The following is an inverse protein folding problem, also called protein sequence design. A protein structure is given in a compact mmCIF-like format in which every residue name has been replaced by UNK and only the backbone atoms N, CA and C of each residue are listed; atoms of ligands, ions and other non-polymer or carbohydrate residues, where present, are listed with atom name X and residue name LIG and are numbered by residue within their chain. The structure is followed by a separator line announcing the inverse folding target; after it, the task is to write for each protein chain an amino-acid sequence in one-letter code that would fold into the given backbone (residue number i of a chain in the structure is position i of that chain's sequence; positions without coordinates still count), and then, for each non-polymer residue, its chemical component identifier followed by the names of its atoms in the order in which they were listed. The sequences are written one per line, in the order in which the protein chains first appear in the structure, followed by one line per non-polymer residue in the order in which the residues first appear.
data_IF_730196445447
#
_entry.id   IF_730196445447
#
_cell.length_a   1.000
_cell.length_b   1.000
_cell.length_c   1.000
_cell.angle_alpha   90.00
_cell.angle_beta   90.00
_cell.angle_gamma   90.00
#
_symmetry.space_group_name_H-M   'P 1'
#
loop_
_entity.id
_entity.type
_entity.pdbx_description
1 polymer ?
#
# COMPACT_ATOMS: atom_id res chain seq x y z
N UNK A 1 1.05 8.58 13.68
CA UNK A 1 0.13 7.70 13.37
C UNK A 1 -0.11 6.82 14.47
N UNK A 2 0.72 6.75 15.41
CA UNK A 2 -0.16 5.77 16.88
C UNK A 2 -0.92 7.00 17.77
N UNK A 3 -0.55 8.04 17.63
CA UNK A 3 -1.03 9.31 18.45
C UNK A 3 -2.65 9.21 18.23
N UNK A 4 -2.91 8.92 16.36
CA UNK A 4 -4.69 9.22 16.41
C UNK A 4 -5.03 8.11 17.28
N UNK A 5 -4.48 6.97 17.07
CA UNK A 5 -5.25 5.29 17.52
C UNK A 5 -5.02 5.55 19.36
N UNK A 6 -4.08 6.18 20.00
CA UNK A 6 -4.16 6.35 21.24
C UNK A 6 -5.21 7.38 21.61
N UNK A 7 -5.95 7.93 20.95
CA UNK A 7 -6.58 9.21 21.40
C UNK A 7 -7.68 8.98 20.79
N UNK A 8 -8.50 7.85 20.58
CA UNK A 8 -9.92 7.26 19.46
C UNK A 8 -11.03 7.92 20.60
N UNK A 9 -11.26 7.71 21.64
CA UNK A 9 -11.72 7.94 23.18
C UNK A 9 -12.51 9.47 22.86
N UNK A 10 -10.96 10.25 22.62
CA UNK A 10 -10.96 11.77 22.74
C UNK A 10 -11.77 12.11 21.26
N UNK A 11 -11.15 11.56 20.20
CA UNK A 11 -12.25 11.89 19.01
C UNK A 11 -13.63 11.54 18.71
N UNK A 12 -13.91 10.60 19.34
CA UNK A 12 -15.43 10.33 19.88
C UNK A 12 -16.31 11.07 20.90
N UNK A 13 -15.34 11.71 21.75
CA UNK A 13 -16.20 12.66 22.27
C UNK A 13 -15.97 14.28 21.97
N UNK A 14 -15.39 14.60 20.78
CA UNK A 14 -15.19 15.75 20.21
C UNK A 14 -16.01 15.75 19.11
N UNK A 15 -15.94 14.39 18.30
CA UNK A 15 -17.06 14.63 17.25
C UNK A 15 -19.08 13.40 17.62
N UNK A 16 -19.44 13.82 18.13
CA UNK A 16 -20.59 12.93 18.63
C UNK A 16 -21.20 12.10 17.56
N UNK A 17 -20.94 11.94 16.01
CA UNK A 17 -21.16 11.87 15.11
C UNK A 17 -20.57 10.15 14.67
N UNK A 18 -19.65 10.20 15.55
CA UNK A 18 -18.44 8.88 15.31
C UNK A 18 -19.00 7.97 16.78
N UNK A 19 -19.25 8.40 17.86
CA UNK A 19 -19.39 7.84 19.44
C UNK A 19 -19.94 6.76 19.04
N UNK A 20 -19.15 5.57 19.57
CA UNK A 20 -19.68 3.89 19.28
C UNK A 20 -19.76 3.53 18.03
N UNK A 21 -19.15 4.55 17.10
CA UNK A 21 -19.50 4.05 15.38
C UNK A 21 -17.68 3.01 14.97
N UNK A 22 -17.06 3.45 15.88
CA UNK A 22 -15.47 3.09 15.51
C UNK A 22 -15.23 1.69 15.99
N UNK A 23 -14.75 0.82 15.17
CA UNK A 23 -14.59 -0.54 15.97
C UNK A 23 -12.52 -0.73 16.01
N UNK A 24 -12.42 -0.43 17.20
CA UNK A 24 -10.88 -0.73 17.15
C UNK A 24 -10.51 -1.88 17.50
N UNK A 25 -11.51 -3.23 16.23
CA UNK A 25 -10.77 -4.36 16.39
C UNK A 25 -10.66 -4.53 14.57
N UNK A 26 -10.81 -4.08 14.32
CA UNK A 26 -10.86 -3.11 12.48
C UNK A 26 -10.14 -2.07 11.96
N UNK A 27 -8.91 -2.39 12.40
CA UNK A 27 -8.19 -0.97 11.84
C UNK A 27 -7.28 -1.33 10.60
N UNK A 28 -7.05 -0.46 10.01
CA UNK A 28 -6.03 -0.77 8.66
C UNK A 28 -5.08 0.37 8.68
N UNK A 29 -4.33 0.13 8.20
CA UNK A 29 -3.56 1.40 7.59
C UNK A 29 -3.20 1.46 5.79
N UNK A 30 -3.18 2.61 4.95
CA UNK A 30 -3.50 2.58 3.99
C UNK A 30 -2.85 3.55 3.45
N UNK A 31 -2.29 4.00 2.06
CA UNK A 31 -0.98 4.44 1.62
C UNK A 31 -0.92 5.04 0.60
N UNK A 32 -0.81 5.66 -0.14
CA UNK A 32 -0.36 5.96 -1.63
C UNK A 32 1.18 6.11 -1.88
N UNK A 33 1.72 5.79 -2.61
CA UNK A 33 3.66 6.26 -2.73
C UNK A 33 4.16 5.86 -1.39
N UNK A 34 4.91 7.48 -0.74
CA UNK A 34 5.32 7.07 0.51
C UNK A 34 4.78 7.37 1.76
N UNK A 35 3.64 7.74 1.30
CA UNK A 35 2.08 7.12 2.49
C UNK A 35 2.33 5.63 2.34
N UNK A 36 2.51 4.74 1.52
CA UNK A 36 2.02 3.57 1.07
C UNK A 36 3.48 3.13 1.87
N UNK A 37 5.04 3.57 1.84
CA UNK A 37 5.91 3.32 2.55
C UNK A 37 5.58 3.62 3.82
N UNK A 38 5.46 4.86 4.61
CA UNK A 38 5.14 4.62 5.73
C UNK A 38 4.09 3.61 6.43
N UNK A 39 2.94 2.93 6.03
CA UNK A 39 1.76 2.46 6.31
C UNK A 39 2.84 0.91 5.85
N UNK A 40 3.63 0.58 5.45
CA UNK A 40 4.54 -0.55 5.57
C UNK A 40 5.20 -0.84 6.80
N UNK A 41 5.70 0.21 7.42
CA UNK A 41 6.35 0.42 8.52
C UNK A 41 5.50 -0.10 9.73
N UNK A 42 4.17 0.66 9.66
CA UNK A 42 3.44 0.29 10.43
C UNK A 42 2.81 -0.71 10.62
N UNK A 43 2.89 -1.91 9.32
CA UNK A 43 2.65 -3.10 8.90
C UNK A 43 3.66 -3.75 9.12
N UNK A 44 4.80 -4.07 9.83
CA UNK A 44 5.62 -4.66 10.31
C UNK A 44 7.07 -4.68 9.35
N UNK A 45 7.34 -3.44 8.18
CA UNK A 45 8.19 -3.46 7.60
C UNK A 45 9.40 -2.62 8.39
N UNK A 46 10.72 -3.29 8.55
CA UNK A 46 11.71 -2.12 9.45
C UNK A 46 12.39 -1.53 8.56
N UNK A 47 13.24 -0.63 9.19
CA UNK A 47 14.36 0.23 8.46
C UNK A 47 15.31 0.24 9.16
N UNK A 48 16.70 -0.22 8.67
CA UNK A 48 17.79 0.19 9.19
C UNK A 48 18.61 1.66 8.63
N UNK A 49 18.46 2.50 10.10
CA UNK A 49 19.61 3.94 9.74
C UNK A 49 21.21 3.86 9.52
N UNK A 50 20.92 4.86 8.06
CA UNK A 50 22.59 4.25 7.67
C UNK A 50 23.88 5.38 8.43
N UNK A 51 23.20 5.91 9.39
CA UNK A 51 24.08 6.75 9.92
C UNK A 51 24.72 5.75 11.24
N UNK A 52 23.83 4.84 12.02
CA UNK A 52 24.06 4.24 13.16
C UNK A 52 24.30 3.19 12.90
N UNK A 53 23.58 2.15 11.87
CA UNK A 53 23.15 0.83 11.87
C UNK A 53 22.04 0.46 12.56
N UNK A 54 20.87 0.47 13.06
CA UNK A 54 19.91 0.50 14.23
C UNK A 54 19.18 0.37 13.43
N UNK A 55 18.35 -0.82 13.59
CA UNK A 55 17.19 -1.03 13.08
C UNK A 55 16.13 -0.65 14.08
N UNK A 56 15.31 -0.03 13.40
CA UNK A 56 13.52 0.37 13.68
C UNK A 56 12.65 -0.01 13.13
N UNK A 57 12.03 -0.73 14.15
CA UNK A 57 10.42 -1.22 13.99
C UNK A 57 9.37 -0.33 14.65
N UNK A 58 8.62 -0.06 13.60
CA UNK A 58 7.53 0.92 14.08
C UNK A 58 5.83 -0.35 14.16
N UNK A 59 6.08 -1.29 13.77
CA UNK A 59 5.16 -2.03 13.96
C UNK A 59 4.04 -2.10 15.24
N UNK A 60 2.34 -1.31 14.41
CA UNK A 60 1.45 -1.27 15.21
C UNK A 60 0.40 -2.24 15.38
N UNK A 61 0.56 -2.81 16.68
CA UNK A 61 -0.54 -4.29 16.75
C UNK A 61 -2.13 -4.13 16.80
N UNK A 62 -2.20 -2.94 16.71
CA UNK A 62 -3.69 -2.40 16.69
C UNK A 62 -4.39 -2.70 15.06
N UNK A 63 -3.36 -2.59 14.07
CA UNK A 63 -4.00 -3.07 12.35
C UNK A 63 -3.56 -3.97 12.41
N UNK A 64 -4.45 -4.47 11.58
CA UNK A 64 -4.96 -5.84 11.56
C UNK A 64 -4.54 -6.46 10.05
N UNK A 65 -4.83 -5.31 9.17
CA UNK A 65 -4.51 -5.41 7.56
C UNK A 65 -4.35 -4.03 7.11
N UNK A 66 -3.77 -3.88 5.68
CA UNK A 66 -3.49 -2.92 4.87
C UNK A 66 -3.37 -2.90 3.86
N UNK A 67 -3.63 -1.71 3.18
CA UNK A 67 -2.81 -1.31 1.97
C UNK A 67 -1.88 -0.39 1.10
N UNK A 68 -1.34 -0.99 0.31
CA UNK A 68 0.39 -0.33 -0.22
C UNK A 68 -0.31 0.10 -1.60
N UNK A 69 -0.55 1.33 -2.01
CA UNK A 69 -0.99 1.63 -3.51
C UNK A 69 0.40 2.20 -3.94
N UNK A 70 0.91 1.82 -5.24
CA UNK A 70 1.98 2.19 -5.82
C UNK A 70 3.55 2.47 -4.77
N UNK A 71 3.35 1.30 -3.43
CA UNK A 71 4.31 1.75 -2.74
C UNK A 71 5.64 1.37 -2.71
N UNK A 72 6.85 2.28 -2.33
CA UNK A 72 8.49 1.98 -2.74
C UNK A 72 8.67 0.65 -2.32
N UNK A 73 9.64 -0.01 -2.95
CA UNK A 73 10.36 -1.46 -2.69
C UNK A 73 11.55 -1.40 -1.50
N UNK A 74 12.30 -1.74 -2.10
CA UNK A 74 13.44 -2.48 -1.70
C UNK A 74 14.49 -0.95 -1.53
N UNK A 75 15.43 -1.09 -0.82
CA UNK A 75 16.37 0.12 -1.16
C UNK A 75 17.67 -0.33 -1.69
N UNK A 76 18.61 -0.03 -1.21
CA UNK A 76 20.10 -0.34 -1.67
C UNK A 76 21.02 -0.10 -3.13
N UNK A 77 21.19 -1.13 -3.72
CA UNK A 77 21.61 -1.52 -4.76
C UNK A 77 20.12 -1.31 -5.94
N UNK A 78 18.76 -1.54 -5.87
CA UNK A 78 17.65 -1.29 -6.08
C UNK A 78 17.04 0.40 -6.37
N UNK A 79 17.73 1.42 -5.61
CA UNK A 79 17.60 2.62 -5.89
C UNK A 79 18.50 3.33 -6.57
N UNK A 80 17.93 4.53 -7.67
CA UNK A 80 18.59 5.23 -8.54
C UNK A 80 19.77 5.49 -7.74
N UNK A 81 20.82 6.85 -8.35
CA UNK A 81 21.98 7.38 -7.32
C UNK A 81 21.23 8.64 -6.98
N UNK A 82 20.24 8.82 -7.06
CA UNK A 82 19.57 10.35 -7.10
C UNK A 82 18.84 9.88 -5.97
N UNK A 83 18.26 9.25 -5.43
CA UNK A 83 17.26 8.19 -4.81
C UNK A 83 18.75 7.59 -3.54
N UNK A 84 19.31 7.23 -3.29
CA UNK A 84 20.36 7.13 -2.65
C UNK A 84 20.99 7.53 -1.98
N UNK A 85 21.52 8.63 -2.79
CA UNK A 85 22.33 9.87 -1.95
C UNK A 85 21.15 11.17 -1.21
N UNK A 86 20.07 11.08 -1.92
CA UNK A 86 19.25 12.29 -1.09
C UNK A 86 18.34 11.59 -0.48
N UNK A 87 17.56 10.78 -0.46
CA UNK A 87 16.92 10.11 0.23
C UNK A 87 16.75 8.96 1.53
N UNK A 88 17.40 8.96 2.36
CA UNK A 88 18.17 8.19 3.13
C UNK A 88 17.40 7.29 3.46
N UNK A 89 15.97 7.58 3.82
CA UNK A 89 14.48 6.70 3.99
C UNK A 89 14.55 5.43 3.18
N UNK A 90 15.13 5.89 2.04
CA UNK A 90 14.55 4.46 1.18
C UNK A 90 15.87 3.76 1.40
N UNK A 91 17.58 4.01 1.74
CA UNK A 91 18.56 3.45 1.65
C UNK A 91 18.03 1.95 2.26
N UNK A 92 17.51 1.63 2.87
CA UNK A 92 17.66 0.48 4.02
C UNK A 92 16.47 -0.37 4.12
N UNK A 93 14.96 -0.24 3.81
CA UNK A 93 13.83 -0.65 4.04
C UNK A 93 14.16 -2.47 4.10
N UNK A 94 13.31 -2.92 4.85
CA UNK A 94 13.36 -4.65 4.92
C UNK A 94 12.07 -4.84 5.18
N UNK A 95 11.36 -5.64 4.23
CA UNK A 95 9.91 -6.44 4.69
C UNK A 95 9.89 -7.50 4.97
N UNK A 96 10.83 -8.53 5.38
CA UNK A 96 10.86 -9.63 6.20
C UNK A 96 9.96 -9.63 7.19
N UNK A 97 10.07 -8.78 8.15
CA UNK A 97 8.87 -8.69 8.88
C UNK A 97 7.81 -8.31 9.11
N UNK A 98 7.47 -8.11 8.07
CA UNK A 98 6.08 -7.34 7.40
C UNK A 98 5.08 -8.60 7.51
N UNK A 99 4.65 -9.65 8.73
CA UNK A 99 3.52 -10.27 8.71
C UNK A 99 2.01 -10.02 8.37
N UNK A 100 1.79 -8.68 8.91
CA UNK A 100 -0.09 -8.13 8.30
C UNK A 100 -0.34 -8.58 6.89
N UNK A 101 -1.27 -8.95 7.07
CA UNK A 101 -2.30 -9.38 5.85
C UNK A 101 -2.43 -8.00 4.98
N UNK A 102 -1.72 -7.78 3.53
CA UNK A 102 -1.57 -6.65 2.79
C UNK A 102 -1.96 -7.22 1.66
N UNK A 103 -2.87 -5.79 1.27
CA UNK A 103 -2.80 -5.75 -0.48
C UNK A 103 -2.13 -4.79 -1.01
N UNK A 104 -1.15 -5.02 -1.77
CA UNK A 104 -0.03 -4.36 -2.53
C UNK A 104 -0.92 -4.04 -4.06
N UNK A 105 -0.83 -3.33 -4.13
CA UNK A 105 -1.50 -2.70 -5.81
C UNK A 105 -0.62 -1.88 -6.32
N UNK A 106 -0.15 -2.13 -7.87
CA UNK A 106 0.99 -1.38 -8.51
C UNK A 106 0.20 -0.98 -10.34
N UNK A 107 1.00 -0.57 -10.74
CA UNK A 107 0.55 -0.23 -12.24
C UNK A 107 1.82 -0.91 -13.01
N UNK A 108 1.62 -1.75 -13.82
CA UNK A 108 2.85 -2.31 -14.66
C UNK A 108 4.04 -0.92 -15.26
N UNK A 109 3.45 -0.06 -15.64
CA UNK A 109 4.38 1.39 -16.17
C UNK A 109 4.55 2.60 -15.53
N UNK A 110 4.65 1.75 -13.93
CA UNK A 110 5.35 2.55 -13.03
C UNK A 110 6.67 2.41 -12.68
N UNK A 111 7.38 2.96 -13.50
CA UNK A 111 8.61 3.39 -13.95
C UNK A 111 9.73 3.65 -12.96
N UNK A 112 8.80 5.14 -12.64
CA UNK A 112 9.81 5.62 -11.44
C UNK A 112 11.39 5.76 -11.69
N UNK A 113 11.77 5.86 -12.57
CA UNK A 113 13.29 5.74 -13.04
C UNK A 113 14.16 6.42 -11.81
N UNK A 114 13.64 8.05 -11.53
CA UNK A 114 13.89 8.79 -11.00
C UNK A 114 14.26 8.00 -8.86
N UNK A 115 13.51 7.18 -8.75
CA UNK A 115 13.67 6.42 -7.56
C UNK A 115 14.07 5.18 -7.55
N UNK A 116 14.25 4.44 -8.75
CA UNK A 116 14.59 3.08 -9.08
C UNK A 116 15.27 2.65 -10.13
N UNK A 117 16.01 1.56 -10.22
CA UNK A 117 16.54 1.08 -11.60
C UNK A 117 16.01 -0.25 -12.08
N UNK A 118 15.32 -0.95 -10.74
CA UNK A 118 14.32 -1.41 -11.60
C UNK A 118 12.89 -1.31 -12.31
N UNK A 119 12.57 -0.25 -12.21
CA UNK A 119 10.91 -0.05 -13.01
C UNK A 119 10.18 -0.65 -12.05
N UNK A 120 8.98 -0.93 -12.34
CA UNK A 120 7.75 -1.20 -12.15
C UNK A 120 7.47 -2.36 -11.50
N UNK A 121 8.44 -3.45 -11.55
CA UNK A 121 8.44 -4.88 -10.46
C UNK A 121 8.77 -4.33 -8.91
N UNK A 122 9.66 -3.41 -8.76
CA UNK A 122 9.65 -2.93 -7.28
C UNK A 122 8.69 -2.61 -6.45
N UNK A 123 7.21 -2.13 -7.28
CA UNK A 123 6.48 -1.79 -6.35
C UNK A 123 6.06 -2.80 -5.52
N UNK A 124 6.30 -4.09 -6.50
CA UNK A 124 5.82 -5.21 -6.28
C UNK A 124 6.96 -5.96 -4.38
N UNK A 125 7.45 -5.14 -4.14
CA UNK A 125 8.79 -6.05 -3.04
C UNK A 125 8.48 -6.34 -1.78
N UNK A 126 7.33 -5.50 -1.32
CA UNK A 126 6.36 -5.67 0.07
C UNK A 126 5.69 -7.13 -0.42
N UNK A 127 4.73 -7.23 -1.76
CA UNK A 127 4.50 -8.99 -1.77
C UNK A 127 5.39 -9.88 -1.89
N UNK A 128 6.51 -9.79 -2.90
CA UNK A 128 7.51 -10.91 -2.81
C UNK A 128 8.02 -11.34 -1.52
N UNK A 129 8.97 -10.19 -0.81
CA UNK A 129 9.33 -10.30 0.29
C UNK A 129 9.10 -10.34 1.60
N UNK A 130 7.25 -9.81 2.03
CA UNK A 130 6.38 -10.09 3.53
C UNK A 130 6.66 -12.14 3.63
N UNK A 131 6.20 -12.18 4.93
CA UNK A 131 5.76 -13.32 4.91
C UNK A 131 4.17 -13.26 5.21
N UNK A 132 4.02 -14.26 5.31
CA UNK A 132 2.50 -14.25 5.84
C UNK A 132 1.10 -13.80 4.13
N UNK A 133 0.02 -13.58 4.80
CA UNK A 133 -1.14 -13.70 3.51
C UNK A 133 -0.55 -12.33 3.09
N UNK A 134 -0.60 -12.11 1.45
CA UNK A 134 -0.38 -10.90 0.57
C UNK A 134 -1.33 -11.21 -0.65
N UNK A 135 -1.94 -10.11 -1.31
CA UNK A 135 -2.66 -10.22 -2.16
C UNK A 135 -1.62 -8.95 -2.89
N UNK A 136 -1.79 -9.14 -4.45
CA UNK A 136 -1.21 -8.29 -5.07
C UNK A 136 -2.14 -7.63 -6.26
N UNK A 137 -2.45 -6.47 -6.62
CA UNK A 137 -3.46 -6.11 -7.77
C UNK A 137 -2.50 -5.27 -8.79
N UNK A 138 -2.05 -5.86 -10.05
CA UNK A 138 -1.32 -5.11 -10.67
C UNK A 138 -2.19 -4.98 -11.96
N UNK A 139 -2.39 -3.15 -12.24
CA UNK A 139 -3.19 -2.36 -13.33
C UNK A 139 -2.25 -2.87 -14.47
N UNK A 140 -2.79 -2.97 -15.28
CA UNK A 140 -2.23 -2.97 -17.05
C UNK A 140 -2.57 -1.73 -17.57
N UNK A 141 -1.09 -1.14 -17.79
CA UNK A 141 -1.13 0.12 -18.71
C UNK A 141 -0.66 1.51 -17.25
N UNK A 142 -1.36 0.91 -16.12
CA UNK A 142 -1.19 1.72 -15.05
C UNK A 142 0.29 2.70 -14.74
N UNK A 143 0.43 3.68 -14.74
CA UNK A 143 1.34 4.20 -13.70
C UNK A 143 1.18 4.48 -12.13
N UNK A 144 2.33 5.67 -12.14
CA UNK A 144 2.29 5.90 -10.72
C UNK A 144 1.09 6.48 -10.03
N UNK A 145 0.01 7.11 -10.48
CA UNK A 145 -1.19 7.65 -10.12
C UNK A 145 -2.30 6.77 -10.04
N UNK A 146 -2.01 5.30 -10.94
CA UNK A 146 -2.84 4.59 -11.17
C UNK A 146 -4.33 5.12 -11.81
N UNK A 147 -3.85 6.10 -12.39
CA UNK A 147 -5.42 6.23 -13.07
C UNK A 147 -5.60 7.72 -12.75
N UNK A 148 -5.42 7.88 -11.85
CA UNK A 148 -5.35 9.73 -11.29
C UNK A 148 -6.31 9.60 -10.21
N UNK A 149 -5.69 8.63 -9.30
CA UNK A 149 -6.25 8.33 -7.61
C UNK A 149 -6.20 10.04 -7.31
N UNK A 150 -5.60 10.54 -7.52
CA UNK A 150 -5.20 11.84 -6.86
C UNK A 150 -6.57 12.85 -7.20
N UNK A 151 -7.38 12.74 -8.11
CA UNK A 151 -8.07 13.60 -8.37
C UNK A 151 -8.43 13.73 -9.72
N UNK A 152 -9.51 14.79 -10.06
CA UNK A 152 -9.59 15.61 -11.42
C UNK A 152 -8.62 16.31 -11.87
N UNK A 153 -8.73 15.93 -13.37
CA UNK A 153 -7.58 16.95 -13.90
C UNK A 153 -6.01 17.37 -12.80
N UNK A 154 -5.72 16.48 -12.28
CA UNK A 154 -4.74 16.35 -11.65
C UNK A 154 -3.16 16.59 -12.47
N UNK A 155 -2.59 17.44 -13.01
CA UNK A 155 -1.03 17.79 -13.30
C UNK A 155 -0.39 16.63 -13.16
N UNK A 156 -0.26 15.97 -11.91
CA UNK A 156 0.80 14.81 -11.94
C UNK A 156 0.33 13.57 -12.31
N UNK A 157 -0.95 13.40 -13.15
CA UNK A 157 -1.16 12.10 -13.50
C UNK A 157 -1.02 12.46 -15.03
N UNK A 158 -0.29 11.65 -15.84
CA UNK A 158 0.14 11.64 -16.96
C UNK A 158 -0.82 10.57 -17.94
N UNK A 159 -1.79 9.56 -17.00
CA UNK A 159 -1.87 8.35 -17.59
C UNK A 159 -3.76 8.27 -17.26
N UNK A 160 -4.30 9.54 -17.30
CA UNK A 160 -5.25 9.18 -16.94
C UNK A 160 -6.71 8.40 -17.31
N UNK A 161 -6.98 7.87 -16.38
CA UNK A 161 -7.82 6.65 -16.79
C UNK A 161 -9.42 6.70 -15.62
N UNK A 162 -10.02 6.63 -15.94
CA UNK A 162 -11.48 6.77 -15.14
C UNK A 162 -11.73 4.81 -14.80
N UNK A 163 -11.72 4.27 -15.96
CA UNK A 163 -11.52 2.77 -16.15
C UNK A 163 -10.48 2.15 -14.78
N UNK A 164 -9.36 2.54 -15.10
CA UNK A 164 -8.21 2.10 -13.53
C UNK A 164 -8.58 3.13 -12.23
N UNK A 165 -9.19 3.59 -11.78
CA UNK A 165 -9.86 4.83 -10.81
C UNK A 165 -10.63 3.63 -10.37
N UNK A 166 -11.42 3.42 -11.09
CA UNK A 166 -12.82 2.00 -10.94
C UNK A 166 -12.45 0.91 -10.26
N UNK A 167 -11.45 0.38 -11.08
CA UNK A 167 -10.82 -0.59 -11.07
C UNK A 167 -10.04 -0.62 -9.35
N UNK A 168 -9.56 0.17 -9.15
CA UNK A 168 -8.78 0.43 -7.78
C UNK A 168 -9.83 -0.06 -6.92
N UNK A 169 -10.58 1.78 -7.31
CA UNK A 169 -11.65 1.71 -6.16
C UNK A 169 -12.76 0.39 -5.66
N UNK A 170 -13.04 -0.44 -6.56
CA UNK A 170 -13.77 -2.15 -6.58
C UNK A 170 -12.86 -2.67 -5.65
N UNK A 171 -12.02 -3.11 -6.33
CA UNK A 171 -10.82 -4.11 -5.77
C UNK A 171 -10.18 -3.99 -4.57
N UNK A 172 -10.06 -2.91 -3.81
CA UNK A 172 -9.93 -1.93 -2.80
C UNK A 172 -10.93 -2.39 -1.42
N UNK A 173 -11.74 -2.00 -1.78
CA UNK A 173 -13.27 -2.17 -1.29
C UNK A 173 -13.76 -3.21 -1.15
N UNK A 174 -13.15 -4.28 -1.96
CA UNK A 174 -14.29 -5.96 -2.12
C UNK A 174 -13.04 -6.40 -0.99
N UNK A 175 -11.60 -5.96 -1.21
CA UNK A 175 -10.69 -6.65 -0.57
C UNK A 175 -10.46 -6.53 0.96
N UNK A 176 -11.01 -4.90 1.47
CA UNK A 176 -11.16 -4.94 2.65
C UNK A 176 -12.11 -5.35 3.39
N UNK A 177 -13.54 -5.36 3.05
CA UNK A 177 -14.38 -6.39 2.76
C UNK A 177 -14.15 -7.84 3.64
N UNK A 178 -13.30 -8.51 2.40
CA UNK A 178 -13.24 -9.78 2.75
C UNK A 178 -12.30 -9.69 4.10
N UNK A 179 -10.96 -8.95 4.19
CA UNK A 179 -10.13 -9.06 5.14
C UNK A 179 -10.57 -8.43 6.18
N UNK A 180 -11.93 -7.95 6.42
CA UNK A 180 -12.73 -7.69 7.65
C UNK A 180 -13.80 -8.43 8.54
N UNK A 181 -13.70 -9.07 7.01
CA UNK A 181 -14.43 -10.49 7.85
C UNK A 181 -16.33 -9.82 7.03
N UNK A 182 -16.15 -9.15 6.45
CA UNK A 182 -17.64 -9.00 5.75
C UNK A 182 -17.53 -9.95 4.08
N UNK A 183 -18.40 -11.35 4.66
CA UNK A 183 -18.33 -12.10 3.43
C UNK A 183 -16.92 -12.23 2.59
N UNK A 184 -17.68 -12.89 1.21
CA UNK A 184 -16.43 -13.19 0.58
C UNK A 184 -16.37 -12.01 -1.09
N UNK A 185 -16.31 -11.11 -0.44
CA UNK A 185 -16.53 -9.70 -1.40
C UNK A 185 -15.25 -9.67 -2.43
N UNK A 186 -14.11 -10.09 -1.99
CA UNK A 186 -12.64 -10.65 -2.61
C UNK A 186 -12.65 -11.49 -3.47
N UNK A 187 -13.28 -12.86 -3.20
CA UNK A 187 -13.55 -13.84 -4.36
C UNK A 187 -14.29 -13.34 -5.65
N UNK A 188 -15.82 -12.90 -5.06
CA UNK A 188 -16.39 -12.27 -6.09
C UNK A 188 -15.99 -10.81 -7.64
N UNK A 189 -15.28 -10.14 -6.64
CA UNK A 189 -14.63 -9.03 -6.99
C UNK A 189 -13.20 -9.83 -8.22
N UNK A 190 -12.45 -10.66 -7.66
CA UNK A 190 -11.68 -11.55 -8.56
C UNK A 190 -12.00 -12.23 -9.86
N UNK A 191 -13.44 -12.64 -9.77
CA UNK A 191 -14.58 -13.70 -10.90
C UNK A 191 -14.47 -12.30 -11.46
N UNK A 192 -15.15 -11.39 -11.03
CA UNK A 192 -15.21 -10.50 -11.84
C UNK A 192 -14.55 -9.80 -12.95
N UNK A 193 -13.34 -9.76 -12.03
CA UNK A 193 -12.42 -8.88 -12.81
C UNK A 193 -11.57 -9.98 -14.05
N UNK A 194 -11.41 -11.36 -13.87
CA UNK A 194 -11.11 -12.16 -14.34
C UNK A 194 -11.95 -12.24 -15.64
N UNK A 195 -13.14 -11.72 -15.94
CA UNK A 195 -14.12 -12.19 -16.90
C UNK A 195 -13.56 -10.34 -17.89
N UNK A 196 -13.25 -9.46 -17.54
CA UNK A 196 -12.56 -8.09 -17.97
C UNK A 196 -11.75 -7.88 -18.49
N UNK A 197 -10.95 -8.93 -18.95
CA UNK A 197 -9.68 -9.29 -19.79
C UNK A 197 -8.99 -7.82 -19.92
N UNK A 198 -7.64 -7.63 -19.39
CA UNK A 198 -6.50 -6.77 -19.65
C UNK A 198 -6.78 -5.32 -19.02
N UNK A 199 -7.78 -5.28 -17.94
CA UNK A 199 -7.68 -4.52 -16.95
C UNK A 199 -6.70 -4.52 -15.94
N UNK A 200 -6.64 -5.36 -15.19
CA UNK A 200 -6.01 -5.63 -14.61
C UNK A 200 -5.60 -7.20 -13.65
N UNK A 201 -4.55 -8.22 -13.07
CA UNK A 201 -4.06 -9.32 -12.63
C UNK A 201 -4.23 -9.54 -11.34
N UNK A 202 -4.62 -10.73 -10.22
CA UNK A 202 -4.15 -10.53 -9.15
C UNK A 202 -3.30 -12.07 -9.00
N UNK A 203 -3.00 -11.69 -7.92
CA UNK A 203 -1.77 -12.69 -7.27
C UNK A 203 -1.76 -13.00 -5.64
N UNK A 204 -1.98 -13.57 -5.09
CA UNK A 204 -1.76 -14.46 -3.57
C UNK A 204 -1.24 -15.18 -3.20
N UNK A 205 -0.63 -15.13 -2.16
CA UNK A 205 0.46 -15.82 -1.50
C UNK A 205 0.08 -15.89 0.19
#
# INVERSE_FOLDING_TARGET
MIFILDHLDDIEALAPALKGRTDRSRIVAAGHSMGGHTASLLLGASFTDSDSGEVHSFHEPRITTGLLLASSGNGGADLSDFAYQNLTFFRHPSFAEMKTKTLVVLGDKDDSQYLTKRGADWRADSYTHSPGPKDLLTLVGGEHWLGGISGYDAVETTDESPERVAVVQRMTVAWLRGALGDGDAWGEACEALEGLKGLATVQSK
#
